data_IF_326024690914
#
_entry.id   IF_326024690914
#
_cell.length_a   1.000
_cell.length_b   1.000
_cell.length_c   1.000
_cell.angle_alpha   90.00
_cell.angle_beta   90.00
_cell.angle_gamma   90.00
#
_symmetry.space_group_name_H-M   'P 1'
#
loop_
_entity.id
_entity.type
_entity.pdbx_description
1 polymer ?
#
# COMPACT_ATOMS: atom_id res chain seq x y z
N UNK A 1 -42.04 56.17 47.21
CA UNK A 1 -42.19 55.80 45.70
C UNK A 1 -40.33 55.14 45.13
N UNK A 2 -39.33 55.88 46.30
CA UNK A 2 -38.23 55.42 46.17
C UNK A 2 -37.98 54.16 46.56
N UNK A 3 -38.65 53.37 47.73
CA UNK A 3 -38.56 52.62 48.24
C UNK A 3 -38.82 50.85 47.34
N UNK A 4 -39.71 51.35 46.50
CA UNK A 4 -39.99 50.23 45.58
C UNK A 4 -39.23 50.18 44.37
N UNK A 5 -38.71 51.13 43.90
CA UNK A 5 -37.48 50.89 42.64
C UNK A 5 -36.68 50.42 43.28
N UNK A 6 -35.82 50.48 44.45
CA UNK A 6 -34.74 50.18 44.74
C UNK A 6 -34.88 48.60 45.05
N UNK A 7 -36.37 48.28 45.62
CA UNK A 7 -36.80 46.49 45.52
C UNK A 7 -36.45 45.61 44.46
N UNK A 8 -36.80 46.57 43.26
CA UNK A 8 -37.05 46.15 42.00
C UNK A 8 -35.84 46.09 41.12
N UNK A 9 -34.80 46.99 41.17
CA UNK A 9 -33.57 46.92 41.26
C UNK A 9 -32.97 45.45 41.32
N UNK A 10 -32.69 45.72 42.75
CA UNK A 10 -32.34 44.59 43.53
C UNK A 10 -33.06 43.02 43.46
N UNK A 11 -33.77 42.59 43.13
CA UNK A 11 -34.62 41.41 42.39
C UNK A 11 -34.19 41.67 41.22
N UNK A 12 -33.97 42.14 40.03
CA UNK A 12 -33.52 42.61 38.85
C UNK A 12 -31.91 41.84 39.03
N UNK A 13 -31.37 42.52 39.57
CA UNK A 13 -29.97 42.33 39.54
C UNK A 13 -29.90 40.50 40.45
N UNK A 14 -30.48 40.73 41.44
CA UNK A 14 -30.35 39.36 41.81
C UNK A 14 -30.44 38.00 40.92
N UNK A 15 -32.01 37.98 40.33
CA UNK A 15 -31.48 36.73 38.95
C UNK A 15 -31.41 37.32 38.21
N UNK A 16 -30.02 38.00 37.82
CA UNK A 16 -29.05 38.41 36.62
C UNK A 16 -27.46 37.44 37.01
N UNK A 17 -27.39 37.82 38.69
CA UNK A 17 -26.54 36.62 38.95
C UNK A 17 -26.78 35.57 39.44
N UNK A 18 -27.79 35.15 39.53
CA UNK A 18 -28.23 33.78 39.42
C UNK A 18 -28.19 33.11 38.38
N UNK A 19 -28.67 34.14 37.21
CA UNK A 19 -28.96 33.35 35.49
C UNK A 19 -27.36 32.94 35.22
N UNK A 20 -26.41 34.46 35.93
CA UNK A 20 -24.95 34.10 35.06
C UNK A 20 -24.26 32.99 35.71
N UNK A 21 -24.46 32.98 37.41
CA UNK A 21 -24.18 31.54 38.20
C UNK A 21 -24.65 29.93 37.66
N UNK A 22 -25.82 29.48 36.99
CA UNK A 22 -26.07 28.58 36.41
C UNK A 22 -25.55 28.43 34.86
N UNK A 23 -25.52 29.63 33.94
CA UNK A 23 -24.70 29.68 32.93
C UNK A 23 -22.99 29.36 33.12
N UNK A 24 -22.59 29.76 33.97
CA UNK A 24 -21.00 29.12 34.20
C UNK A 24 -21.06 27.94 34.73
N UNK A 25 -21.86 27.69 35.53
CA UNK A 25 -21.99 25.88 35.88
C UNK A 25 -22.22 24.66 35.04
N UNK A 26 -23.39 25.37 33.63
CA UNK A 26 -23.74 24.41 32.50
C UNK A 26 -22.20 24.75 31.62
N UNK A 27 -21.70 25.50 31.48
CA UNK A 27 -20.78 25.77 30.96
C UNK A 27 -19.39 24.66 31.49
N UNK A 28 -18.96 24.70 32.77
CA UNK A 28 -17.87 24.37 33.26
C UNK A 28 -18.53 22.70 33.48
N UNK A 29 -19.92 22.19 33.19
CA UNK A 29 -20.19 20.50 32.99
C UNK A 29 -20.12 20.50 31.75
N UNK A 30 -20.68 21.27 30.59
CA UNK A 30 -20.35 21.10 29.17
C UNK A 30 -18.17 20.74 28.80
N UNK A 31 -18.05 21.32 29.46
CA UNK A 31 -16.54 21.17 29.26
C UNK A 31 -15.70 20.16 30.17
N UNK A 32 -16.14 19.66 31.33
CA UNK A 32 -16.57 18.69 31.87
C UNK A 32 -16.62 17.19 31.16
N UNK A 33 -17.75 17.52 30.68
CA UNK A 33 -18.41 16.58 29.80
C UNK A 33 -17.80 16.11 28.26
N UNK A 34 -17.41 17.25 27.94
CA UNK A 34 -16.65 17.58 26.55
C UNK A 34 -15.28 16.35 26.16
N UNK A 35 -14.22 15.82 27.04
CA UNK A 35 -13.92 14.71 26.70
C UNK A 35 -14.38 13.31 26.85
N UNK A 36 -15.72 13.05 27.12
CA UNK A 36 -16.21 12.05 27.69
C UNK A 36 -16.90 12.16 25.81
N UNK A 37 -17.26 13.11 25.05
CA UNK A 37 -17.58 12.99 24.04
C UNK A 37 -17.23 12.51 23.59
N UNK A 38 -16.13 11.88 23.36
CA UNK A 38 -15.25 10.81 22.26
C UNK A 38 -16.19 10.03 21.24
N UNK A 39 -16.30 10.80 20.30
CA UNK A 39 -17.05 10.11 19.05
C UNK A 39 -15.86 8.87 18.89
N UNK A 40 -16.48 7.79 18.99
CA UNK A 40 -15.75 6.55 18.26
C UNK A 40 -15.50 6.08 17.03
N UNK A 41 -14.16 7.04 16.55
CA UNK A 41 -13.78 6.77 15.09
C UNK A 41 -13.59 5.29 14.92
N UNK A 42 -14.15 4.79 13.59
CA UNK A 42 -13.94 3.50 13.30
C UNK A 42 -13.10 3.66 11.73
N UNK A 43 -12.41 2.76 11.74
CA UNK A 43 -11.58 2.34 10.54
C UNK A 43 -11.61 1.28 9.89
N UNK A 44 -12.24 1.41 8.57
CA UNK A 44 -12.62 -0.12 7.84
C UNK A 44 -11.59 0.13 6.64
N UNK A 45 -11.07 -1.50 6.01
CA UNK A 45 -9.86 -1.65 5.20
C UNK A 45 -10.55 -3.31 4.78
N UNK A 46 -9.96 -3.90 3.54
CA UNK A 46 -9.93 -4.72 2.86
C UNK A 46 -8.72 -5.08 3.29
N UNK A 47 -8.69 -6.95 3.18
CA UNK A 47 -7.44 -7.33 3.22
C UNK A 47 -7.70 -8.61 2.75
N UNK A 48 -6.65 -8.78 1.08
CA UNK A 48 -6.40 -10.39 0.53
C UNK A 48 -5.54 -10.84 0.95
N UNK A 49 -6.07 -12.42 0.93
CA UNK A 49 -5.39 -13.52 1.57
C UNK A 49 -5.49 -14.66 0.52
N UNK A 50 -4.06 -14.76 0.04
CA UNK A 50 -3.30 -15.97 -1.53
C UNK A 50 -4.22 -16.74 -1.51
N UNK A 51 -3.91 -16.87 -0.41
CA UNK A 51 -3.63 -19.16 -0.20
C UNK A 51 -5.00 -19.55 0.62
N UNK A 52 -6.43 -18.80 0.29
CA UNK A 52 -7.62 -19.26 0.78
C UNK A 52 -8.85 -18.41 -0.55
N UNK A 53 -7.94 -17.81 -0.89
CA UNK A 53 -9.29 -17.15 -1.79
C UNK A 53 -10.06 -16.39 -1.18
N UNK A 54 -9.64 -15.48 0.23
CA UNK A 54 -10.66 -14.88 0.65
C UNK A 54 -10.44 -13.18 1.11
N UNK A 55 -11.06 -12.54 1.01
CA UNK A 55 -10.74 -11.28 1.23
C UNK A 55 -11.56 -10.66 2.83
N UNK A 56 -10.78 -10.30 3.95
CA UNK A 56 -11.49 -9.87 4.96
C UNK A 56 -11.89 -8.38 4.80
N UNK A 57 -12.63 -7.82 5.42
CA UNK A 57 -13.14 -6.73 5.76
C UNK A 57 -13.03 -6.27 7.31
N UNK A 58 -12.25 -5.36 7.30
CA UNK A 58 -11.83 -5.76 8.66
C UNK A 58 -12.60 -4.00 9.45
N UNK A 59 -12.75 -4.19 10.94
CA UNK A 59 -12.61 -2.74 11.20
C UNK A 59 -11.67 -2.16 12.64
N UNK A 60 -11.61 -1.10 12.90
CA UNK A 60 -10.50 -0.78 14.01
C UNK A 60 -11.48 0.50 14.53
N UNK A 61 -11.51 0.60 16.06
CA UNK A 61 -12.16 1.08 16.68
C UNK A 61 -11.32 2.07 17.66
N UNK A 62 -10.26 1.78 17.32
CA UNK A 62 -8.64 2.82 17.92
C UNK A 62 -8.55 1.69 19.29
N UNK A 63 -9.42 0.91 19.74
CA UNK A 63 -8.83 -0.23 20.75
C UNK A 63 -8.67 -1.32 20.36
N UNK A 64 -9.08 -1.85 19.61
CA UNK A 64 -9.57 -3.07 18.79
C UNK A 64 -9.55 -3.79 17.40
N UNK A 65 -9.36 -4.35 16.58
CA UNK A 65 -9.12 -4.73 15.55
C UNK A 65 -10.23 -6.08 15.47
N UNK A 66 -11.20 -6.24 14.73
CA UNK A 66 -12.38 -7.19 14.39
C UNK A 66 -12.17 -7.51 12.92
N UNK A 67 -12.23 -8.71 12.54
CA UNK A 67 -13.02 -9.25 11.42
C UNK A 67 -14.63 -8.88 11.34
N UNK A 68 -15.08 -8.63 10.50
CA UNK A 68 -16.34 -8.14 10.12
C UNK A 68 -16.82 -9.58 8.95
N UNK A 69 -16.07 -9.31 8.52
CA UNK A 69 -16.52 -10.64 7.24
C UNK A 69 -15.33 -11.37 6.38
N UNK A 70 -15.41 -12.55 6.49
CA UNK A 70 -14.26 -13.21 5.06
C UNK A 70 -15.52 -13.41 3.89
N UNK A 71 -15.05 -12.97 3.33
CA UNK A 71 -15.45 -12.67 2.10
C UNK A 71 -14.92 -14.15 0.97
N UNK A 72 -15.54 -14.86 0.46
CA UNK A 72 -14.72 -15.98 -0.57
C UNK A 72 -15.19 -15.33 -1.77
N UNK A 73 -13.61 -15.03 -2.66
CA UNK A 73 -13.40 -14.49 -3.95
C UNK A 73 -13.47 -15.30 -5.46
N UNK A 74 -12.51 -17.15 -4.48
CA UNK A 74 -12.34 -17.50 -5.41
C UNK A 74 -13.97 -18.38 -6.72
N UNK A 75 -13.23 -18.60 -7.76
CA UNK A 75 -14.49 -19.14 -8.70
C UNK A 75 -14.33 -20.61 -8.48
N UNK A 76 -13.13 -21.24 -8.63
CA UNK A 76 -13.04 -22.71 -8.92
C UNK A 76 -12.93 -23.29 -7.41
N UNK A 77 -13.69 -24.34 -6.29
CA UNK A 77 -13.58 -24.87 -5.40
C UNK A 77 -11.86 -25.50 -5.16
N UNK A 78 -11.79 -25.79 -6.42
CA UNK A 78 -10.44 -27.15 -6.00
C UNK A 78 -9.21 -26.50 -6.89
N UNK A 79 -9.06 -24.85 -7.04
CA UNK A 79 -8.10 -24.28 -7.27
C UNK A 79 -7.99 -23.01 -6.56
N UNK A 80 -6.61 -22.82 -6.39
CA UNK A 80 -6.70 -21.17 -5.63
C UNK A 80 -6.13 -20.27 -6.61
N UNK A 81 -7.09 -19.40 -6.73
CA UNK A 81 -6.85 -18.51 -8.00
C UNK A 81 -5.82 -17.15 -7.35
N UNK A 82 -5.75 -16.85 -5.67
CA UNK A 82 -4.71 -16.10 -5.23
C UNK A 82 -4.92 -14.36 -5.70
N UNK A 83 -6.05 -14.06 -4.50
CA UNK A 83 -6.24 -12.53 -4.07
C UNK A 83 -5.19 -11.69 -3.75
N UNK A 84 -4.36 -10.85 -4.44
CA UNK A 84 -3.15 -10.77 -4.42
C UNK A 84 -3.33 -8.91 -4.53
N UNK A 85 -3.56 -8.23 -5.07
CA UNK A 85 -3.62 -6.61 -5.15
C UNK A 85 -4.41 -5.97 -5.13
N UNK A 86 -5.34 -5.35 -4.07
CA UNK A 86 -6.57 -4.80 -3.60
C UNK A 86 -6.44 -3.27 -3.80
N UNK A 87 -7.96 -2.72 -3.96
CA UNK A 87 -7.89 -1.14 -4.38
C UNK A 87 -9.45 -0.84 -3.55
N UNK A 88 -9.59 0.40 -3.14
CA UNK A 88 -10.63 0.88 -2.97
C UNK A 88 -10.92 2.32 -4.11
N UNK A 89 -12.31 2.42 -4.63
CA UNK A 89 -12.12 3.72 -5.70
C UNK A 89 -12.76 4.95 -4.96
N UNK A 90 -11.90 6.26 -5.37
CA UNK A 90 -12.01 7.32 -4.56
C UNK A 90 -13.30 7.79 -4.02
N UNK A 91 -14.50 7.30 -4.64
CA UNK A 91 -15.58 7.85 -4.16
C UNK A 91 -16.15 6.37 -2.65
N UNK A 92 -15.22 5.23 -2.52
CA UNK A 92 -15.90 4.47 -1.26
C UNK A 92 -16.44 3.57 -1.83
N UNK A 93 -17.27 3.84 -3.09
CA UNK A 93 -18.31 2.80 -3.36
C UNK A 93 -17.95 1.55 -4.23
N UNK A 94 -16.85 1.21 -4.28
CA UNK A 94 -16.43 -0.10 -4.80
C UNK A 94 -14.76 -0.25 -4.58
N UNK A 95 -14.95 -1.54 -4.55
CA UNK A 95 -13.18 -2.07 -4.09
C UNK A 95 -12.74 -3.22 -5.33
N UNK A 96 -11.57 -3.25 -5.68
CA UNK A 96 -11.25 -4.12 -7.01
C UNK A 96 -10.27 -5.15 -6.21
N UNK A 97 -10.28 -5.91 -7.00
CA UNK A 97 -9.23 -7.24 -6.66
C UNK A 97 -8.61 -8.20 -8.14
N UNK A 98 -7.38 -8.24 -7.65
CA UNK A 98 -6.78 -9.22 -8.57
C UNK A 98 -6.54 -10.31 -8.05
N UNK A 99 -7.15 -11.87 -9.30
CA UNK A 99 -6.82 -12.96 -8.88
C UNK A 99 -5.66 -13.17 -9.88
N UNK A 100 -4.50 -13.32 -9.03
CA UNK A 100 -3.00 -13.79 -9.66
C UNK A 100 -3.14 -15.25 -10.28
N UNK A 101 -3.68 -16.24 -9.92
CA UNK A 101 -3.36 -17.32 -10.50
C UNK A 101 -3.75 -18.06 -11.40
N UNK A 102 -4.51 -16.98 -11.89
CA UNK A 102 -5.59 -17.37 -13.54
C UNK A 102 -5.00 -18.58 -14.61
N UNK A 103 -5.34 -19.39 -15.16
CA UNK A 103 -4.66 -20.13 -15.92
C UNK A 103 -5.26 -20.20 -17.44
N UNK A 104 -4.37 -19.47 -18.59
CA UNK A 104 -3.19 -18.44 -17.93
C UNK A 104 -3.20 -17.04 -17.86
N UNK A 105 -4.45 -16.50 -17.72
CA UNK A 105 -4.49 -15.15 -17.06
C UNK A 105 -4.78 -15.09 -15.76
N UNK A 106 -5.06 -13.97 -15.51
CA UNK A 106 -5.29 -13.60 -13.95
C UNK A 106 -6.72 -12.46 -14.11
N UNK A 107 -7.50 -12.20 -13.17
CA UNK A 107 -8.43 -11.60 -13.48
C UNK A 107 -8.48 -10.23 -12.92
N UNK A 108 -9.11 -9.16 -13.07
CA UNK A 108 -9.61 -7.81 -12.46
C UNK A 108 -10.73 -7.82 -12.27
N UNK A 109 -10.99 -7.90 -10.56
CA UNK A 109 -13.07 -8.20 -10.35
C UNK A 109 -13.13 -7.08 -9.47
N UNK A 110 -14.29 -6.74 -9.95
CA UNK A 110 -15.11 -5.15 -8.92
C UNK A 110 -16.00 -5.86 -8.22
N UNK A 111 -15.63 -5.35 -7.05
CA UNK A 111 -17.22 -5.31 -6.04
C UNK A 111 -17.71 -4.17 -5.65
N UNK A 112 -19.42 -4.20 -4.78
CA UNK A 112 -19.72 -3.58 -4.08
C UNK A 112 -19.19 -3.05 -3.06
N UNK A 113 -19.02 -2.15 -2.16
CA UNK A 113 -18.58 -2.17 -0.50
C UNK A 113 -19.95 -1.94 0.00
N UNK A 114 -20.94 -1.84 -0.41
CA UNK A 114 -22.19 -2.17 0.10
C UNK A 114 -22.64 -3.28 1.05
N UNK A 115 -22.23 -4.47 -0.50
CA UNK A 115 -22.73 -5.73 -0.33
C UNK A 115 -21.64 -6.66 -0.38
N UNK A 116 -20.37 -6.57 -0.97
CA UNK A 116 -19.40 -6.81 -0.98
C UNK A 116 -19.83 -8.46 -2.02
N UNK A 117 -20.08 -8.26 -2.79
CA UNK A 117 -21.33 -8.34 -3.98
C UNK A 117 -20.34 -8.25 -5.20
N UNK A 118 -19.64 -9.14 -6.27
CA UNK A 118 -19.32 -9.22 -7.55
C UNK A 118 -20.20 -8.08 -8.19
N UNK A 119 -19.35 -7.16 -8.76
CA UNK A 119 -20.52 -6.18 -9.89
C UNK A 119 -19.93 -6.77 -11.46
N UNK A 120 -18.63 -6.90 -11.67
CA UNK A 120 -18.56 -7.30 -12.94
C UNK A 120 -16.88 -7.78 -12.64
N UNK A 121 -15.97 -8.12 -13.68
CA UNK A 121 -14.90 -8.26 -13.79
C UNK A 121 -14.31 -8.77 -15.12
N UNK A 122 -12.84 -8.48 -14.95
CA UNK A 122 -11.96 -8.87 -16.84
C UNK A 122 -10.98 -9.08 -16.39
N UNK A 123 -10.56 -9.78 -17.68
CA UNK A 123 -8.68 -10.45 -17.51
C UNK A 123 -8.24 -9.53 -17.77
N UNK A 124 -7.20 -9.60 -17.15
CA UNK A 124 -6.21 -9.28 -17.34
C UNK A 124 -4.49 -9.84 -18.22
N UNK A 125 -3.64 -9.58 -17.56
CA UNK A 125 -1.86 -10.34 -17.78
C UNK A 125 -2.08 -11.39 -17.20
N UNK A 126 -0.70 -12.10 -17.02
CA UNK A 126 -0.24 -12.72 -16.23
C UNK A 126 0.05 -12.19 -14.84
N UNK A 127 -0.15 -13.11 -14.06
CA UNK A 127 -0.24 -12.38 -12.28
C UNK A 127 -0.27 -10.98 -12.28
N UNK A 128 -1.78 -10.03 -12.26
CA UNK A 128 -2.03 -8.92 -11.94
C UNK A 128 -1.81 -9.11 -10.54
N UNK A 129 -1.29 -8.00 -10.26
CA UNK A 129 -1.05 -7.36 -8.77
C UNK A 129 -1.00 -6.06 -8.63
N UNK A 130 -0.61 -5.45 -7.87
CA UNK A 130 -0.90 -3.95 -7.74
C UNK A 130 -1.84 -2.91 -8.56
N UNK A 131 -2.35 -2.19 -7.94
CA UNK A 131 -3.21 -1.59 -8.46
C UNK A 131 -3.67 -0.16 -7.91
N UNK A 132 -4.17 0.95 -8.66
CA UNK A 132 -4.79 1.93 -8.24
C UNK A 132 -5.47 2.75 -9.00
N UNK A 133 -6.65 3.17 -8.81
CA UNK A 133 -7.49 4.28 -9.61
C UNK A 133 -6.44 5.93 -9.67
N UNK A 134 -6.26 6.65 -10.54
CA UNK A 134 -5.99 8.00 -10.81
C UNK A 134 -7.18 8.60 -10.65
N UNK A 135 -6.78 9.33 -9.60
CA UNK A 135 -8.46 10.37 -9.80
C UNK A 135 -8.43 11.50 -10.45
N UNK A 136 -7.50 11.41 -11.75
CA UNK A 136 -7.75 12.85 -12.76
C UNK A 136 -8.13 11.78 -14.00
N UNK A 137 -7.81 11.05 -14.10
CA UNK A 137 -8.19 10.03 -15.71
C UNK A 137 -9.60 9.27 -15.29
N UNK A 138 -9.68 8.88 -14.08
CA UNK A 138 -10.60 7.78 -13.72
C UNK A 138 -10.30 6.38 -13.70
N UNK A 139 -9.29 6.16 -14.69
CA UNK A 139 -8.73 4.51 -14.70
C UNK A 139 -7.88 3.88 -13.68
N UNK A 140 -8.38 2.46 -13.76
CA UNK A 140 -7.48 1.73 -12.95
C UNK A 140 -6.23 1.01 -14.21
N UNK A 141 -4.78 1.40 -13.28
CA UNK A 141 -3.31 1.03 -13.13
C UNK A 141 -3.54 -0.30 -12.61
N UNK A 142 -3.16 -1.50 -13.27
CA UNK A 142 -2.58 -3.26 -12.94
C UNK A 142 -1.43 -3.31 -13.78
N UNK A 143 -0.55 -3.80 -12.73
CA UNK A 143 0.48 -4.27 -12.87
C UNK A 143 0.55 -5.87 -13.33
N UNK A 144 1.20 -6.34 -14.68
CA UNK A 144 0.93 -7.83 -14.22
C UNK A 144 2.45 -7.64 -14.48
N UNK A 145 2.48 -8.47 -12.87
CA UNK A 145 3.69 -9.28 -12.35
C UNK A 145 4.65 -10.28 -13.05
N UNK A 146 3.63 -11.19 -13.81
CA UNK A 146 4.13 -12.13 -15.02
C UNK A 146 5.30 -13.03 -13.84
N UNK A 147 4.83 -13.31 -13.04
CA UNK A 147 5.53 -14.05 -11.88
C UNK A 147 5.83 -15.62 -12.37
N UNK A 148 5.33 -16.42 -12.78
CA UNK A 148 5.27 -17.64 -13.20
C UNK A 148 5.25 -17.97 -15.03
N UNK A 149 5.78 -17.07 -15.27
CA UNK A 149 6.08 -16.44 -16.94
C UNK A 149 7.44 -16.51 -17.16
N UNK A 150 8.05 -16.15 -18.23
CA UNK A 150 9.55 -15.59 -18.59
C UNK A 150 9.76 -14.64 -18.36
N UNK A 151 11.45 -14.78 -17.85
CA UNK A 151 11.28 -13.20 -17.10
C UNK A 151 11.62 -12.01 -18.85
N UNK A 152 10.72 -12.03 -19.40
CA UNK A 152 10.64 -10.78 -20.75
C UNK A 152 9.68 -10.10 -19.96
N UNK A 153 9.93 -8.40 -20.75
CA UNK A 153 8.84 -6.84 -20.40
C UNK A 153 8.11 -7.71 -20.28
N UNK A 154 6.87 -7.50 -19.33
CA UNK A 154 5.41 -6.73 -18.89
C UNK A 154 4.95 -5.92 -19.20
N UNK A 155 3.70 -5.78 -18.29
CA UNK A 155 3.52 -4.36 -18.99
C UNK A 155 2.37 -4.24 -17.62
N UNK A 156 1.61 -2.83 -17.55
CA UNK A 156 0.59 -2.11 -16.94
C UNK A 156 -0.64 -2.27 -17.78
N UNK A 157 -1.75 -3.33 -17.18
CA UNK A 157 -3.12 -3.16 -17.73
C UNK A 157 -3.55 -1.44 -17.47
N UNK A 158 -4.49 -0.91 -18.32
CA UNK A 158 -5.21 0.04 -18.12
C UNK A 158 -6.95 -0.18 -18.10
N UNK A 159 -7.22 0.30 -17.12
CA UNK A 159 -8.87 -0.57 -17.42
C UNK A 159 -9.66 0.59 -17.32
N UNK A 160 -10.19 0.85 -17.64
CA UNK A 160 -11.81 1.61 -17.32
C UNK A 160 -13.04 1.05 -16.67
N UNK A 161 -12.81 1.31 -15.26
CA UNK A 161 -13.50 1.27 -14.20
C UNK A 161 -14.91 1.02 -14.08
N UNK A 162 -15.80 1.66 -15.12
CA UNK A 162 -17.20 2.07 -15.25
C UNK A 162 -17.88 0.59 -15.89
N UNK A 163 -17.11 0.25 -17.28
CA UNK A 163 -17.31 -0.50 -18.01
C UNK A 163 -16.61 -1.98 -17.92
N UNK A 164 -15.42 -1.71 -16.70
CA UNK A 164 -14.35 -3.14 -16.64
C UNK A 164 -13.87 -3.38 -17.97
N UNK A 165 -13.47 -2.37 -19.21
CA UNK A 165 -12.82 -2.73 -20.15
C UNK A 165 -11.37 -2.86 -19.95
N UNK A 166 -10.33 -2.93 -20.43
CA UNK A 166 -9.14 -3.45 -20.38
C UNK A 166 -9.40 -2.34 -21.82
N UNK A 167 -8.57 -0.78 -21.45
CA UNK A 167 -8.35 -0.13 -22.86
C UNK A 167 -7.25 -0.14 -23.92
N UNK A 168 -5.82 -0.58 -22.65
CA UNK A 168 -4.33 -0.93 -23.10
C UNK A 168 -3.71 -1.79 -22.38
N UNK A 169 -2.58 -1.98 -22.86
CA UNK A 169 -1.28 -2.76 -22.19
C UNK A 169 -0.28 -1.64 -22.63
N UNK A 170 0.67 -1.18 -21.25
CA UNK A 170 1.90 -0.30 -21.50
C UNK A 170 2.51 -0.84 -20.93
N UNK A 171 3.76 -1.26 -22.38
CA UNK A 171 5.08 -2.74 -21.90
C UNK A 171 5.92 -1.72 -21.14
N UNK A 172 6.26 -2.05 -19.57
CA UNK A 172 7.09 -1.78 -18.96
C UNK A 172 8.66 -2.88 -18.48
N UNK A 173 9.33 -3.07 -17.81
CA UNK A 173 10.62 -3.94 -17.56
C UNK A 173 10.25 -5.24 -17.12
N UNK A 174 11.15 -6.31 -16.93
CA UNK A 174 10.71 -7.76 -16.20
C UNK A 174 10.19 -7.32 -14.92
N UNK A 175 9.43 -8.32 -14.51
CA UNK A 175 8.43 -8.35 -13.59
C UNK A 175 8.22 -7.41 -12.97
N UNK A 176 7.53 -6.27 -13.56
CA UNK A 176 6.81 -5.12 -12.83
C UNK A 176 5.59 -5.55 -11.36
N UNK A 177 6.00 -4.86 -10.10
CA UNK A 177 5.42 -5.28 -9.17
C UNK A 177 4.74 -4.22 -8.75
N UNK A 178 5.32 -3.09 -7.87
CA UNK A 178 4.69 -2.08 -6.98
C UNK A 178 4.22 -1.39 -7.88
N UNK A 179 3.29 -0.30 -8.03
CA UNK A 179 2.80 0.62 -8.87
C UNK A 179 2.36 1.56 -7.75
N UNK A 180 2.09 3.20 -7.64
CA UNK A 180 1.05 4.26 -7.52
C UNK A 180 1.00 4.80 -8.72
N UNK A 181 0.09 6.05 -8.25
CA UNK A 181 -0.48 7.16 -8.92
C UNK A 181 0.29 8.30 -7.95
N UNK A 182 0.71 9.13 -8.71
CA UNK A 182 1.00 10.83 -8.48
C UNK A 182 0.08 11.21 -8.05
N UNK A 183 0.12 12.67 -6.52
CA UNK A 183 -0.79 12.70 -5.92
C UNK A 183 -1.82 13.93 -6.80
N UNK A 184 -1.14 14.33 -7.92
CA UNK A 184 -2.29 14.98 -8.96
C UNK A 184 -2.82 13.78 -9.97
N UNK A 185 -2.89 12.36 -10.08
CA UNK A 185 -3.65 11.65 -11.04
C UNK A 185 -2.74 11.69 -12.14
N UNK A 186 -1.96 12.33 -12.58
CA UNK A 186 -1.28 12.12 -13.87
C UNK A 186 0.18 11.44 -14.48
N UNK A 187 0.57 10.44 -13.49
CA UNK A 187 1.44 9.51 -14.07
C UNK A 187 1.08 8.91 -13.03
N UNK A 188 1.32 7.75 -13.61
CA UNK A 188 1.64 6.37 -12.93
C UNK A 188 3.14 5.79 -13.05
N UNK A 189 3.31 5.82 -11.21
CA UNK A 189 4.90 5.09 -10.84
C UNK A 189 4.42 3.28 -11.07
N UNK A 190 5.87 2.89 -11.69
CA UNK A 190 5.80 1.51 -11.59
C UNK A 190 6.99 1.09 -11.54
N UNK A 191 7.78 -0.22 -10.74
CA UNK A 191 9.17 -0.72 -10.38
C UNK A 191 8.91 -1.84 -10.94
N UNK A 192 10.26 -2.25 -11.92
CA UNK A 192 10.41 -3.42 -12.81
C UNK A 192 11.36 -4.31 -11.57
N UNK A 193 11.54 -5.42 -11.25
CA UNK A 193 11.68 -5.89 -10.30
C UNK A 193 13.25 -6.67 -10.38
N UNK A 194 13.11 -6.88 -11.91
CA UNK A 194 14.39 -7.90 -12.41
C UNK A 194 15.15 -7.03 -13.19
N UNK A 195 14.05 -6.25 -13.54
CA UNK A 195 15.25 -5.27 -15.15
C UNK A 195 15.90 -4.25 -14.23
N UNK A 196 15.20 -3.62 -12.63
CA UNK A 196 15.96 -2.77 -11.53
C UNK A 196 15.84 -1.27 -12.69
N UNK A 197 14.53 -0.97 -12.62
CA UNK A 197 13.91 0.31 -13.36
C UNK A 197 13.01 0.90 -12.74
N UNK A 198 12.92 1.84 -12.90
CA UNK A 198 11.44 2.94 -12.42
C UNK A 198 10.99 3.38 -13.49
N UNK A 199 10.01 2.90 -14.00
CA UNK A 199 8.73 3.86 -15.16
C UNK A 199 8.08 4.71 -14.80
N UNK A 200 7.78 6.31 -15.10
CA UNK A 200 7.02 7.29 -15.25
C UNK A 200 6.04 6.66 -16.41
N UNK A 201 4.51 6.88 -15.91
CA UNK A 201 3.64 6.49 -17.40
C UNK A 201 2.63 7.91 -17.43
N UNK A 202 2.36 8.55 -18.13
CA UNK A 202 1.46 8.98 -18.28
C UNK A 202 0.10 8.90 -18.81
N UNK A 203 -0.52 9.17 -17.93
CA UNK A 203 -2.26 8.62 -17.17
C UNK A 203 -3.20 9.08 -18.81
N UNK A 204 -2.41 10.45 -19.09
CA UNK A 204 -3.50 10.98 -20.18
C UNK A 204 -2.72 10.27 -21.43
N UNK A 205 -1.63 10.35 -21.83
CA UNK A 205 -1.30 9.54 -22.94
C UNK A 205 -1.07 8.27 -23.39
N UNK A 206 -0.99 7.18 -21.89
CA UNK A 206 -1.21 6.30 -22.00
C UNK A 206 -0.04 5.24 -22.72
N UNK A 207 1.01 5.95 -22.37
CA UNK A 207 2.34 5.20 -21.96
C UNK A 207 3.78 5.84 -21.53
N UNK A 208 4.65 4.92 -21.78
CA UNK A 208 5.72 5.51 -20.52
C UNK A 208 6.05 7.21 -21.40
N UNK A 209 6.48 8.20 -20.05
CA UNK A 209 7.08 9.10 -19.76
C UNK A 209 8.84 8.89 -20.30
N UNK A 210 9.18 8.17 -18.97
CA UNK A 210 10.45 8.42 -18.85
C UNK A 210 10.74 7.52 -17.99
N UNK A 211 12.14 6.47 -18.05
CA UNK A 211 12.57 5.10 -17.51
C UNK A 211 14.26 5.81 -16.81
N UNK A 212 13.87 5.18 -15.55
CA UNK A 212 15.59 5.66 -14.48
C UNK A 212 15.98 4.22 -14.20
N UNK A 213 17.02 4.17 -14.55
CA UNK A 213 17.85 3.05 -14.16
C UNK A 213 18.39 3.00 -12.64
N UNK A 214 17.54 1.81 -11.82
CA UNK A 214 17.70 2.46 -10.14
C UNK A 214 19.01 1.46 -10.06
N UNK A 215 19.64 1.09 -10.63
CA UNK A 215 21.10 0.78 -10.15
C UNK A 215 22.67 1.50 -9.76
N UNK A 216 22.83 1.02 -8.18
CA UNK A 216 24.28 1.71 -8.26
C UNK A 216 25.40 1.56 -9.01
N UNK A 217 25.78 2.56 -9.71
CA UNK A 217 27.43 2.26 -10.56
C UNK A 217 28.18 1.89 -9.97
N UNK A 218 28.47 2.10 -8.91
CA UNK A 218 29.08 1.17 -7.93
C UNK A 218 29.44 -0.19 -7.84
N UNK A 219 27.81 -1.05 -7.92
CA UNK A 219 27.41 -2.65 -7.40
C UNK A 219 27.87 -2.89 -9.30
N UNK A 220 27.72 -2.14 -10.13
CA UNK A 220 27.92 -2.91 -11.74
C UNK A 220 29.68 -3.44 -11.38
N UNK A 221 30.37 -2.34 -10.89
CA UNK A 221 31.60 -2.56 -10.97
C UNK A 221 31.80 -3.81 -10.09
N UNK A 222 31.15 -4.58 -9.22
CA UNK A 222 31.23 -5.45 -8.45
C UNK A 222 31.14 -6.71 -9.49
N UNK A 223 29.44 -6.88 -10.10
CA UNK A 223 29.35 -7.85 -10.83
C UNK A 223 30.34 -8.17 -11.87
N UNK A 224 31.40 -7.52 -12.17
CA UNK A 224 32.61 -7.02 -13.80
C UNK A 224 33.75 -8.52 -13.02
N UNK A 225 33.69 -8.16 -11.38
CA UNK A 225 34.67 -9.26 -10.84
C UNK A 225 34.28 -10.49 -10.19
N UNK A 226 32.89 -10.69 -9.87
CA UNK A 226 32.19 -11.71 -10.18
C UNK A 226 32.03 -12.93 -11.11
N UNK A 227 31.65 -12.01 -12.12
CA UNK A 227 31.71 -12.97 -13.54
C UNK A 227 32.75 -13.52 -13.99
N UNK A 228 34.61 -13.20 -13.43
CA UNK A 228 35.38 -13.75 -13.73
C UNK A 228 35.38 -14.95 -12.77
N UNK A 229 35.18 -15.13 -11.99
CA UNK A 229 35.37 -15.88 -10.53
C UNK A 229 34.56 -17.46 -10.86
N UNK A 230 33.42 -17.27 -11.70
CA UNK A 230 32.38 -18.59 -11.92
C UNK A 230 32.96 -19.24 -12.93
N UNK A 231 33.52 -19.16 -13.81
CA UNK A 231 33.29 -19.87 -15.23
C UNK A 231 34.11 -21.64 -14.67
N UNK A 232 34.21 -21.82 -13.37
CA UNK A 232 34.49 -23.35 -13.21
C UNK A 232 33.39 -24.37 -12.89
N UNK A 233 32.21 -23.38 -12.91
CA UNK A 233 31.01 -24.99 -12.50
C UNK A 233 30.43 -25.00 -13.96
N UNK A 234 30.50 -26.34 -14.52
CA UNK A 234 29.97 -27.27 -15.41
C UNK A 234 28.75 -27.64 -14.33
N UNK A 235 27.28 -27.04 -15.60
CA UNK A 235 26.56 -27.14 -15.37
C UNK A 235 26.15 -28.60 -15.93
N UNK A 236 25.46 -29.47 -15.70
CA UNK A 236 24.76 -30.98 -16.42
C UNK A 236 23.77 -30.42 -17.03
N UNK A 237 23.65 -31.05 -18.60
CA UNK A 237 22.87 -31.19 -19.48
C UNK A 237 21.68 -30.77 -19.06
N UNK A 238 20.70 -30.05 -19.78
CA UNK A 238 19.68 -29.81 -20.27
C UNK A 238 19.56 -29.11 -21.58
N UNK A 239 19.40 -30.29 -22.59
CA UNK A 239 19.26 -29.34 -24.17
C UNK A 239 18.04 -28.39 -24.23
N UNK A 240 18.42 -26.81 -24.16
CA UNK A 240 17.92 -25.83 -24.45
C UNK A 240 18.64 -24.88 -25.37
N UNK A 241 17.71 -25.12 -26.62
CA UNK A 241 17.92 -24.30 -27.82
C UNK A 241 19.32 -23.33 -27.49
N UNK A 242 20.16 -22.80 -28.43
CA UNK A 242 21.18 -21.71 -28.55
C UNK A 242 21.01 -20.68 -28.15
N UNK A 243 19.72 -20.42 -29.08
CA UNK A 243 19.16 -18.86 -29.06
C UNK A 243 18.27 -18.50 -27.48
N UNK A 244 17.75 -19.38 -27.14
CA UNK A 244 17.31 -19.31 -25.34
C UNK A 244 18.29 -19.02 -24.41
N UNK A 245 19.56 -19.90 -24.51
CA UNK A 245 20.67 -19.38 -23.98
C UNK A 245 21.21 -18.22 -24.57
N UNK A 246 21.36 -17.83 -25.07
CA UNK A 246 21.64 -16.15 -25.37
C UNK A 246 21.26 -14.86 -25.09
N UNK A 247 19.93 -15.34 -25.14
CA UNK A 247 18.48 -14.40 -24.64
C UNK A 247 18.33 -14.36 -23.20
N UNK A 248 19.00 -15.17 -22.21
CA UNK A 248 19.24 -15.49 -21.26
C UNK A 248 20.27 -14.74 -20.58
N UNK A 249 21.66 -14.75 -20.90
CA UNK A 249 22.97 -14.33 -20.76
C UNK A 249 22.68 -13.21 -21.17
N UNK A 250 21.89 -12.83 -21.95
CA UNK A 250 22.06 -11.17 -22.11
C UNK A 250 20.63 -10.52 -21.65
N UNK A 251 19.98 -10.71 -20.24
CA UNK A 251 19.35 -10.29 -19.34
C UNK A 251 19.92 -9.41 -18.44
N UNK A 252 19.58 -7.90 -18.09
CA UNK A 252 19.86 -7.43 -17.02
C UNK A 252 19.52 -7.98 -15.65
N UNK A 253 20.04 -8.72 -14.99
CA UNK A 253 19.56 -9.26 -13.59
C UNK A 253 19.55 -8.21 -12.53
N UNK A 254 18.80 -7.14 -12.07
CA UNK A 254 18.57 -6.14 -11.36
C UNK A 254 19.52 -6.83 -9.66
N UNK A 255 20.37 -6.07 -9.38
CA UNK A 255 21.12 -6.32 -7.76
C UNK A 255 19.90 -5.44 -6.81
N UNK A 256 19.80 -4.22 -7.07
CA UNK A 256 18.51 -3.59 -6.51
C UNK A 256 17.01 -4.11 -5.88
N UNK A 257 16.49 -4.92 -7.06
CA UNK A 257 14.86 -5.71 -7.38
C UNK A 257 14.13 -4.94 -6.49
N UNK A 258 13.87 -3.85 -7.45
CA UNK A 258 12.72 -2.86 -6.71
C UNK A 258 11.97 -3.29 -6.31
N UNK A 259 10.86 -3.68 -5.62
CA UNK A 259 10.03 -3.91 -5.17
C UNK A 259 8.59 -2.97 -5.25
N UNK A 260 8.47 -2.08 -4.14
CA UNK A 260 7.60 -0.77 -4.46
C UNK A 260 8.07 0.69 -4.59
N UNK A 261 7.30 1.27 -4.92
CA UNK A 261 7.54 2.65 -5.21
C UNK A 261 6.33 3.36 -4.89
N UNK A 262 6.56 4.61 -3.96
CA UNK A 262 5.64 5.64 -3.36
C UNK A 262 5.83 7.28 -3.46
N UNK A 263 5.14 7.43 -4.20
CA UNK A 263 5.30 9.20 -4.40
C UNK A 263 4.84 9.49 -3.05
N UNK A 264 5.71 11.25 -3.03
CA UNK A 264 5.11 11.91 -1.45
C UNK A 264 3.71 13.12 -2.43
N UNK A 265 3.06 12.62 -1.04
CA UNK A 265 2.05 13.50 -1.38
C UNK A 265 2.11 15.08 -1.62
N UNK A 266 3.29 15.81 -1.55
CA UNK A 266 3.42 16.88 -1.25
C UNK A 266 4.65 17.71 -2.02
N UNK A 267 6.19 16.59 -2.27
CA UNK A 267 6.98 16.87 -3.12
C UNK A 267 7.02 16.28 -4.16
N UNK A 268 8.02 16.67 -4.84
CA UNK A 268 8.00 16.05 -6.25
C UNK A 268 9.27 15.13 -6.16
N UNK A 269 9.01 14.02 -5.00
CA UNK A 269 9.98 12.68 -4.52
C UNK A 269 9.61 11.83 -4.77
N UNK A 270 10.02 10.91 -5.00
CA UNK A 270 9.68 9.40 -4.83
C UNK A 270 10.36 8.78 -3.84
N UNK A 271 10.03 7.24 -3.14
CA UNK A 271 10.71 6.54 -2.25
C UNK A 271 10.33 5.14 -2.80
N UNK A 272 11.23 4.23 -3.13
CA UNK A 272 11.51 2.76 -3.71
C UNK A 272 12.12 2.01 -2.97
N UNK A 273 11.44 0.71 -2.51
CA UNK A 273 11.98 -0.19 -1.61
C UNK A 273 12.97 -1.23 -2.70
N UNK A 274 14.13 -1.30 -2.35
CA UNK A 274 15.15 -1.58 -3.37
C UNK A 274 15.72 -3.18 -2.19
N UNK A 275 14.66 -4.21 -2.28
CA UNK A 275 15.00 -5.26 -1.42
C UNK A 275 15.78 -6.37 -1.64
N UNK A 276 16.66 -6.23 -2.60
CA UNK A 276 18.17 -7.03 -3.27
C UNK A 276 19.04 -6.20 -2.80
N UNK A 277 19.46 -4.94 -2.39
CA UNK A 277 20.06 -3.47 -2.41
C UNK A 277 19.79 -3.66 -0.81
N UNK A 278 18.96 -4.02 0.30
CA UNK A 278 18.18 -3.51 1.87
C UNK A 278 18.59 -2.23 1.87
N UNK A 279 17.85 -1.41 0.78
CA UNK A 279 17.98 0.04 1.21
C UNK A 279 16.27 0.76 0.89
N UNK A 280 16.56 2.28 1.14
CA UNK A 280 15.29 2.91 0.65
C UNK A 280 15.84 3.34 -0.56
N UNK A 281 15.19 3.79 -1.71
CA UNK A 281 16.19 4.84 -3.31
C UNK A 281 14.92 5.97 -3.08
N UNK A 282 15.79 6.90 -2.63
CA UNK A 282 14.89 8.18 -2.76
C UNK A 282 15.26 9.12 -4.57
N UNK A 283 14.17 9.07 -5.34
CA UNK A 283 14.27 9.90 -6.30
C UNK A 283 13.31 11.13 -6.30
N UNK A 284 14.11 11.85 -7.44
CA UNK A 284 13.90 13.16 -7.44
C UNK A 284 13.38 12.87 -8.61
N UNK A 285 12.05 13.71 -8.54
CA UNK A 285 10.75 13.28 -9.65
C UNK A 285 10.55 14.78 -11.14
N UNK A 286 11.41 15.45 -10.57
CA UNK A 286 11.23 16.60 -11.15
C UNK A 286 12.89 16.51 -11.90
N UNK A 287 14.02 16.43 -11.71
CA UNK A 287 15.18 16.07 -12.36
C UNK A 287 15.56 14.93 -13.01
N UNK A 288 14.43 14.09 -12.66
CA UNK A 288 14.17 12.37 -12.55
C UNK A 288 15.66 11.59 -12.41
N UNK A 289 15.84 11.32 -11.42
CA UNK A 289 17.41 11.29 -10.95
C UNK A 289 17.24 10.32 -9.46
N UNK A 290 18.17 9.78 -9.05
CA UNK A 290 18.91 9.20 -7.69
C UNK A 290 18.93 10.46 -6.91
N UNK A 291 18.27 10.76 -6.01
CA UNK A 291 18.85 11.98 -5.12
C UNK A 291 19.45 11.42 -4.12
N UNK A 292 19.34 9.94 -3.26
CA UNK A 292 19.94 9.88 -1.85
C UNK A 292 19.40 8.13 -1.83
N UNK A 293 19.72 7.68 -0.98
CA UNK A 293 19.56 6.25 -0.52
C UNK A 293 20.11 5.99 0.99
N UNK A 294 19.51 5.19 1.66
CA UNK A 294 19.39 4.97 3.05
C UNK A 294 19.04 3.38 3.33
N UNK A 295 20.28 3.27 4.16
CA UNK A 295 20.01 1.60 4.84
C UNK A 295 18.55 1.42 5.03
N UNK A 296 18.43 0.02 5.28
CA UNK A 296 17.14 -0.60 5.60
C UNK A 296 17.18 -2.16 6.25
N UNK A 297 16.78 -2.86 7.03
CA UNK A 297 17.25 -4.08 7.49
C UNK A 297 16.84 -5.09 5.79
N UNK A 298 16.58 -6.48 6.73
CA UNK A 298 16.66 -7.54 5.25
C UNK A 298 15.59 -7.26 4.50
N UNK A 299 15.41 -6.95 2.85
CA UNK A 299 14.33 -7.14 2.26
C UNK A 299 13.31 -6.24 2.76
N UNK A 300 13.20 -4.90 2.35
CA UNK A 300 12.15 -3.66 2.38
C UNK A 300 11.87 -4.30 1.42
N UNK A 301 10.50 -4.15 1.17
CA UNK A 301 9.47 -4.73 0.43
C UNK A 301 7.75 -3.89 -0.04
N UNK A 302 7.13 -3.42 1.01
CA UNK A 302 6.26 -2.15 0.64
C UNK A 302 6.52 -1.40 1.02
N UNK A 303 6.43 0.16 0.81
CA UNK A 303 5.98 1.24 1.66
C UNK A 303 5.00 2.48 1.57
N UNK A 304 4.71 3.01 2.61
CA UNK A 304 3.56 4.06 2.31
C UNK A 304 3.84 5.15 2.97
N UNK A 305 3.91 6.65 2.76
CA UNK A 305 3.82 7.53 3.14
C UNK A 305 2.52 8.23 3.93
N UNK A 306 2.67 8.76 5.25
CA UNK A 306 1.48 9.05 5.70
C UNK A 306 0.70 10.56 4.73
N UNK A 307 -0.52 10.32 5.01
CA UNK A 307 -1.13 11.33 4.06
C UNK A 307 -0.87 12.58 4.47
N UNK A 308 -0.27 13.17 5.62
CA UNK A 308 0.45 14.15 6.06
C UNK A 308 2.07 14.63 5.58
N UNK A 309 2.47 13.36 4.99
CA UNK A 309 3.92 13.73 4.38
C UNK A 309 4.76 13.80 5.40
N UNK A 310 4.83 13.37 6.54
CA UNK A 310 5.41 13.56 7.51
C UNK A 310 6.77 11.96 7.55
N UNK A 311 5.91 11.11 7.40
CA UNK A 311 6.36 9.56 8.14
C UNK A 311 6.43 8.52 6.62
N UNK A 312 7.24 8.22 6.60
CA UNK A 312 7.42 6.62 5.54
C UNK A 312 7.82 5.54 6.95
N UNK A 313 6.33 4.46 6.11
CA UNK A 313 6.57 3.08 6.53
C UNK A 313 6.57 2.08 5.76
N UNK A 314 7.83 1.41 6.34
CA UNK A 314 8.20 0.51 5.67
C UNK A 314 8.24 -1.37 6.02
N UNK A 315 7.39 -1.72 5.68
CA UNK A 315 7.70 -3.60 5.69
C UNK A 315 9.13 -3.43 5.07
N UNK A 316 9.42 -4.56 6.38
CA UNK A 316 10.83 -5.34 6.11
C UNK A 316 11.16 -6.65 6.17
N UNK A 317 10.54 -7.33 4.82
CA UNK A 317 9.80 -8.62 4.97
C UNK A 317 10.49 -9.71 5.16
N UNK A 318 11.40 -9.61 5.07
CA UNK A 318 12.77 -10.99 5.64
C UNK A 318 12.43 -11.07 6.80
N UNK A 319 12.68 -10.26 7.83
CA UNK A 319 12.80 -10.20 8.78
C UNK A 319 11.62 -9.99 9.86
N UNK A 320 10.16 -10.28 9.43
CA UNK A 320 8.86 -9.82 10.07
C UNK A 320 8.83 -8.40 10.62
N UNK A 321 9.37 -7.41 10.43
CA UNK A 321 9.40 -6.47 11.09
C UNK A 321 8.76 -4.98 10.00
N UNK A 322 8.03 -3.82 10.71
CA UNK A 322 7.52 -2.90 10.03
C UNK A 322 8.53 -1.59 10.81
N UNK A 323 9.13 -0.80 9.85
CA UNK A 323 10.46 0.17 10.05
C UNK A 323 9.40 1.20 9.49
N UNK A 324 9.72 2.72 10.64
CA UNK A 324 8.90 4.04 10.73
C UNK A 324 10.07 4.58 10.57
N UNK A 325 10.33 5.51 9.32
CA UNK A 325 11.07 6.63 8.90
C UNK A 325 10.66 8.58 9.00
N UNK A 326 11.20 9.32 10.19
CA UNK A 326 11.03 10.83 9.73
C UNK A 326 10.95 11.08 8.88
N UNK A 327 10.61 11.06 7.28
CA UNK A 327 11.17 12.23 6.43
C UNK A 327 11.59 13.22 5.99
N UNK A 328 11.75 13.94 6.74
CA UNK A 328 12.44 15.30 6.78
C UNK A 328 14.01 15.26 7.00
N UNK A 329 14.31 14.40 8.58
CA UNK A 329 15.51 14.03 9.13
C UNK A 329 16.08 13.05 8.40
N UNK A 330 15.38 11.91 7.57
CA UNK A 330 15.46 10.34 6.87
C UNK A 330 15.99 9.62 7.97
N UNK A 331 15.63 9.67 9.26
CA UNK A 331 15.71 8.76 10.65
C UNK A 331 14.85 8.03 10.97
N UNK A 332 15.77 7.19 11.18
CA UNK A 332 14.65 6.00 11.46
C UNK A 332 13.97 6.35 12.82
N UNK A 333 12.67 6.27 13.11
CA UNK A 333 12.06 6.33 14.93
C UNK A 333 11.74 5.66 15.64
N UNK A 334 11.60 4.19 14.74
CA UNK A 334 11.11 3.14 15.12
C UNK A 334 11.38 2.01 14.47
N UNK A 335 11.73 0.93 15.20
CA UNK A 335 11.73 -0.72 14.23
C UNK A 335 10.70 -1.58 15.14
N UNK A 336 9.50 -2.31 14.50
CA UNK A 336 8.74 -2.93 15.23
C UNK A 336 8.79 -4.72 14.93
N UNK A 337 9.31 -5.37 15.31
CA UNK A 337 8.33 -6.43 15.32
C UNK A 337 6.74 -7.01 14.90
N UNK A 338 6.63 -7.58 13.49
CA UNK A 338 5.50 -8.02 13.58
C UNK A 338 4.80 -8.74 14.68
N UNK A 339 3.48 -9.51 14.51
CA UNK A 339 3.01 -10.46 15.27
C UNK A 339 2.68 -11.85 15.04
N UNK A 340 3.46 -11.91 13.32
CA UNK A 340 3.62 -13.04 12.36
C UNK A 340 4.71 -12.32 11.62
N UNK A 341 5.64 -13.75 10.64
CA UNK A 341 6.72 -13.32 9.91
C UNK A 341 6.05 -12.93 8.89
N UNK A 342 6.67 -12.67 7.44
CA UNK A 342 6.85 -12.13 6.47
C UNK A 342 5.55 -10.62 6.15
N UNK A 343 6.17 -9.91 6.79
CA UNK A 343 5.42 -8.49 6.65
C UNK A 343 5.21 -8.02 5.03
N UNK A 344 3.94 -7.81 4.62
CA UNK A 344 4.14 -7.83 3.14
C UNK A 344 3.33 -6.25 2.81
N UNK A 345 2.08 -6.00 2.89
CA UNK A 345 1.48 -4.61 2.79
C UNK A 345 1.39 -3.57 4.03
N UNK A 346 0.84 -2.64 3.35
CA UNK A 346 0.60 -1.92 3.94
C UNK A 346 -0.73 -0.17 3.55
N UNK A 347 -1.12 -0.21 4.68
CA UNK A 347 -2.10 1.11 4.47
C UNK A 347 -2.16 1.87 5.61
N UNK A 348 -2.82 2.99 5.48
CA UNK A 348 -1.94 4.17 6.33
C UNK A 348 -3.96 4.72 6.48
N UNK A 349 -4.20 4.96 8.06
CA UNK A 349 -5.65 5.48 7.97
C UNK A 349 -5.43 7.44 7.33
N UNK A 350 -6.71 7.84 6.62
CA UNK A 350 -6.96 9.02 6.19
C UNK A 350 -6.33 10.11 7.03
N UNK A 351 -6.48 10.31 8.42
CA UNK A 351 -6.22 11.08 9.10
C UNK A 351 -4.65 11.23 9.58
N UNK A 352 -3.88 9.99 9.22
CA UNK A 352 -2.74 9.86 9.53
C UNK A 352 -2.47 9.47 10.60
N UNK A 353 -3.03 8.36 11.90
CA UNK A 353 -3.26 8.35 12.82
C UNK A 353 -2.55 6.49 13.15
N UNK A 354 -2.74 6.24 12.24
CA UNK A 354 -2.25 4.45 12.21
C UNK A 354 -2.18 3.78 10.68
N UNK A 355 -1.21 2.84 10.93
CA UNK A 355 -0.69 1.97 10.29
C UNK A 355 -1.77 0.38 10.23
N UNK A 356 -1.99 0.03 9.14
CA UNK A 356 -2.28 -1.11 8.81
C UNK A 356 -1.47 -2.23 8.37
N UNK A 357 -0.75 -3.25 8.76
CA UNK A 357 0.27 -4.24 8.19
C UNK A 357 -0.49 -5.68 8.25
N UNK A 358 -0.28 -5.83 7.05
CA UNK A 358 -0.59 -7.52 6.75
C UNK A 358 0.59 -8.24 6.38
N UNK A 359 0.63 -9.37 7.32
CA UNK A 359 1.67 -10.37 7.10
C UNK A 359 1.02 -12.00 7.02
N UNK A 360 1.71 -12.51 6.26
CA UNK A 360 1.48 -13.86 5.34
C UNK A 360 1.23 -14.47 6.73
N UNK A 361 2.33 -15.03 7.30
CA UNK A 361 2.72 -16.25 8.16
C UNK A 361 3.28 -17.22 7.33
N UNK A 362 3.81 -18.48 8.12
CA UNK A 362 4.23 -19.59 7.20
C UNK A 362 3.60 -20.67 7.11
N UNK A 363 3.88 -21.52 6.15
CA UNK A 363 2.97 -22.76 5.48
C UNK A 363 1.73 -22.67 5.92
N UNK A 364 1.13 -23.20 7.30
CA UNK A 364 -0.39 -23.19 7.34
C UNK A 364 -1.18 -22.23 8.18
N UNK A 365 0.24 -21.33 8.95
CA UNK A 365 -0.03 -20.60 9.48
C UNK A 365 -1.35 -19.13 8.94
N UNK A 366 -2.33 -18.70 10.21
CA UNK A 366 -3.04 -18.04 9.25
C UNK A 366 -2.30 -16.25 9.40
N UNK A 367 -2.57 -15.63 8.36
CA UNK A 367 -1.99 -14.02 8.13
C UNK A 367 -3.00 -13.34 9.38
N UNK A 368 -1.70 -12.44 9.84
CA UNK A 368 -2.25 -11.28 10.95
C UNK A 368 -2.02 -10.06 10.49
N UNK A 369 -3.26 -8.87 10.62
CA UNK A 369 -3.09 -7.79 10.76
C UNK A 369 -2.58 -6.83 11.90
N UNK A 370 -1.78 -6.15 11.88
CA UNK A 370 -1.02 -5.57 12.78
C UNK A 370 -1.72 -3.70 13.13
N UNK A 371 -2.04 -3.37 14.06
CA UNK A 371 -2.28 -1.89 13.60
C UNK A 371 -0.81 -1.38 14.75
N UNK A 372 -0.43 -0.23 14.00
CA UNK A 372 0.47 0.69 14.93
C UNK A 372 0.23 2.01 14.87
N UNK A 373 0.00 2.42 16.10
CA UNK A 373 0.20 3.74 16.35
C UNK A 373 0.92 4.70 15.63
N UNK A 374 0.97 5.95 14.75
CA UNK A 374 1.84 6.53 14.36
C UNK A 374 2.15 7.71 15.20
N UNK A 375 1.44 8.05 16.35
CA UNK A 375 1.89 9.10 17.36
C UNK A 375 2.66 8.42 18.22
N UNK A 376 2.41 7.10 18.49
CA UNK A 376 3.54 6.37 20.04
C UNK A 376 4.44 5.59 19.07
N UNK A 377 4.17 5.64 17.86
CA UNK A 377 5.06 4.30 17.43
C UNK A 377 5.25 2.82 17.90
N UNK A 378 4.21 2.09 18.31
CA UNK A 378 3.78 0.90 19.10
C UNK A 378 2.58 0.47 18.27
N UNK A 379 2.66 -1.17 18.59
CA UNK A 379 1.67 -2.27 17.74
C UNK A 379 0.34 -1.72 19.23
N UNK A 380 -0.73 -1.63 19.00
CA UNK A 380 -1.72 -1.14 19.69
C UNK A 380 -2.63 -2.66 19.58
N UNK A 381 -2.92 -2.92 18.49
CA UNK A 381 -3.88 -4.72 18.02
C UNK A 381 -3.37 -5.54 17.19
N UNK A 382 -3.94 -6.34 17.11
CA UNK A 382 -3.51 -7.82 16.20
C UNK A 382 -4.91 -8.01 15.60
N UNK A 383 -5.36 -8.58 14.73
CA UNK A 383 -6.32 -9.52 14.12
C UNK A 383 -6.16 -10.82 13.06
N UNK A 384 -6.60 -12.36 13.39
CA UNK A 384 -6.15 -12.61 12.95
C UNK A 384 -6.84 -12.97 11.52
N UNK A 385 -6.56 -13.52 9.96
CA UNK A 385 -7.07 -13.29 9.10
C UNK A 385 -6.85 -14.51 8.25
N UNK A 386 -7.19 -14.95 6.34
CA UNK A 386 -6.88 -16.11 5.74
C UNK A 386 -5.66 -15.31 5.40
N UNK A 387 -4.81 -17.20 5.28
CA UNK A 387 -3.54 -17.45 4.96
C UNK A 387 -3.05 -16.57 3.64
N UNK A 388 -1.56 -16.25 3.80
CA UNK A 388 -1.28 -15.49 3.46
C UNK A 388 -1.59 -14.11 2.84
N UNK A 389 -1.73 -13.56 4.25
CA UNK A 389 -2.37 -11.70 3.65
C UNK A 389 -1.13 -10.93 3.21
N UNK A 390 -1.76 -10.68 1.87
CA UNK A 390 -0.70 -9.86 1.44
C UNK A 390 -1.43 -8.65 1.17
N UNK A 391 -1.77 -7.91 0.40
CA UNK A 391 -2.76 -6.67 -0.22
C UNK A 391 -3.76 -6.27 0.64
N UNK A 392 -3.63 -5.33 0.68
CA UNK A 392 -4.29 -4.31 1.85
C UNK A 392 -4.79 -2.89 1.22
N UNK A 393 -6.05 -2.93 1.59
CA UNK A 393 -6.26 -1.30 0.93
C UNK A 393 -7.67 -0.76 2.61
N UNK A 394 -6.89 0.40 2.83
CA UNK A 394 -7.92 1.37 3.27
C UNK A 394 -9.00 1.64 2.76
N UNK A 395 -10.32 1.47 3.24
CA UNK A 395 -11.28 2.13 2.72
C UNK A 395 -11.70 3.54 3.07
N UNK A 396 -12.48 3.52 4.42
CA UNK A 396 -13.05 4.56 5.21
C UNK A 396 -12.71 4.74 6.80
N UNK A 397 -12.79 5.59 6.66
CA UNK A 397 -12.91 6.44 8.44
C UNK A 397 -14.36 6.79 8.48
N UNK A 398 -15.08 6.61 9.66
CA UNK A 398 -16.43 7.12 10.24
C UNK A 398 -16.43 7.33 11.14
N UNK A 399 -16.89 8.22 12.18
CA UNK A 399 -17.11 9.01 13.25
C UNK A 399 -18.52 8.46 14.04
#
# INVERSE_FOLDING_TARGET
>A
MKTKFEKLIKSKYFKFILAFGIVKKVIIILLILSPYLSFCQNYYLYVASESEDTVSLLKFDKNQIEELERISVGTFPTEIEGPHGITVDPNGKYWYLSLAHGNPFGKLIKYSTKTNKVIDETTLGLFPASMQISTTTGFLYCVNFNLHGTMAPSNVSVVDPETMTEITKITTGSMPHGSRISPDGLYQYSVAMMSGELFEIDALGLKVNRVLDLENKMMNNQKMNHKMMDEDKKIDNMEMNEDKMISMQNMKHSMVKPTWVIPHPNLKLAYIAGNGSNEIIEVDLENWEVSDRFKTGIGPYNLEISPNGELLIGTIKSEGKTAIWDLKDKKLLSLLKNTTSISHGIAISSDSKYAFISSEGIGGEPGIVDVISLETFKLISSVEVGKQAGGIAFWKKEI
#
